data_IF_104764888567
#
_entry.id   IF_104764888567
#
_cell.length_a   1.000
_cell.length_b   1.000
_cell.length_c   1.000
_cell.angle_alpha   90.00
_cell.angle_beta   90.00
_cell.angle_gamma   90.00
#
_symmetry.space_group_name_H-M   'P 1'
#
loop_
_entity.id
_entity.type
_entity.pdbx_description
1 polymer ?
#
# COMPACT_ATOMS: atom_id res chain seq x y z
N UNK A 1 1.24 14.88 -13.04
CA UNK A 1 0.59 15.54 -12.37
C UNK A 1 0.41 15.26 -10.63
N UNK A 2 1.08 14.18 -10.07
CA UNK A 2 1.21 14.30 -8.50
C UNK A 2 2.59 14.49 -7.93
N UNK A 3 3.84 14.38 -8.63
CA UNK A 3 4.92 14.97 -8.58
C UNK A 3 4.89 16.42 -8.96
N UNK A 4 3.72 17.09 -9.63
CA UNK A 4 4.15 18.52 -9.93
C UNK A 4 3.25 18.90 -8.80
N UNK A 5 2.48 18.23 -8.33
CA UNK A 5 1.27 19.03 -7.17
C UNK A 5 2.38 19.43 -6.25
N UNK A 6 3.17 17.90 -5.61
CA UNK A 6 4.57 17.24 -4.26
C UNK A 6 5.22 18.93 -4.83
N UNK A 7 5.66 19.00 -5.79
CA UNK A 7 6.99 20.29 -5.96
C UNK A 7 6.41 21.52 -6.16
N UNK A 8 5.03 22.03 -6.38
CA UNK A 8 4.61 23.24 -6.56
C UNK A 8 4.26 23.41 -4.77
N UNK A 9 3.95 22.26 -3.90
CA UNK A 9 3.02 22.18 -2.48
C UNK A 9 4.12 22.96 -1.45
N UNK A 10 5.41 21.84 -2.13
CA UNK A 10 6.61 21.75 -1.03
C UNK A 10 7.38 23.41 -1.35
N UNK A 11 7.57 23.76 -2.66
CA UNK A 11 8.05 25.21 -2.61
C UNK A 11 7.12 25.94 -2.22
N UNK A 12 5.73 26.57 -1.91
CA UNK A 12 5.03 27.03 -1.52
C UNK A 12 4.69 27.70 -0.36
N UNK A 13 5.09 26.07 0.54
CA UNK A 13 4.80 26.11 1.97
C UNK A 13 6.25 26.23 2.53
N UNK A 14 7.33 26.37 1.86
CA UNK A 14 8.79 26.45 2.60
C UNK A 14 9.07 24.85 3.19
N UNK A 15 8.99 23.91 2.69
CA UNK A 15 8.69 22.53 2.87
C UNK A 15 10.43 21.60 2.70
N UNK A 16 10.77 21.11 3.60
CA UNK A 16 12.16 20.07 3.16
C UNK A 16 11.98 18.52 3.40
N UNK A 17 11.28 18.01 2.66
CA UNK A 17 11.14 16.30 2.51
C UNK A 17 11.88 15.82 0.88
N UNK A 18 11.98 15.06 1.03
CA UNK A 18 12.68 14.32 -0.17
C UNK A 18 11.91 13.17 -0.90
N UNK A 19 11.70 13.04 -1.97
CA UNK A 19 11.16 12.05 -2.55
C UNK A 19 12.29 11.07 -3.68
N UNK A 20 11.08 9.79 -4.41
CA UNK A 20 11.98 8.85 -5.34
C UNK A 20 12.15 10.15 -6.10
N UNK A 21 11.52 10.89 -6.66
CA UNK A 21 11.64 11.81 -7.86
C UNK A 21 13.17 12.69 -7.86
N UNK A 22 13.48 13.25 -6.29
CA UNK A 22 14.27 13.82 -6.15
C UNK A 22 15.73 13.26 -6.24
N UNK A 23 15.67 12.34 -6.26
CA UNK A 23 16.87 11.03 -6.12
C UNK A 23 17.48 10.05 -7.51
N UNK A 24 18.93 9.90 -7.29
CA UNK A 24 19.45 8.67 -8.24
C UNK A 24 18.97 7.43 -7.37
N UNK A 25 19.33 6.56 -8.11
CA UNK A 25 18.75 5.16 -7.38
C UNK A 25 20.16 4.55 -6.61
N UNK A 26 21.26 5.30 -6.47
CA UNK A 26 22.36 4.96 -5.82
C UNK A 26 22.09 5.32 -3.93
N UNK A 27 21.60 6.88 -4.36
CA UNK A 27 20.76 7.80 -3.30
C UNK A 27 19.46 6.89 -2.50
N UNK A 28 18.48 6.50 -3.43
CA UNK A 28 17.76 5.47 -3.08
C UNK A 28 18.13 4.06 -2.18
N UNK A 29 18.80 3.65 -2.82
CA UNK A 29 19.69 2.16 -2.91
C UNK A 29 20.17 2.80 -0.75
N UNK A 30 20.91 4.16 -0.62
CA UNK A 30 20.89 4.27 0.37
C UNK A 30 19.76 4.32 1.43
N UNK A 31 18.77 5.02 1.35
CA UNK A 31 17.52 5.72 2.10
C UNK A 31 17.02 3.82 2.12
N UNK A 32 16.80 3.34 1.04
CA UNK A 32 15.85 1.83 1.50
C UNK A 32 16.76 0.95 1.58
N UNK A 33 17.82 0.55 1.59
CA UNK A 33 18.43 -0.84 1.57
C UNK A 33 18.22 -1.56 0.96
N UNK A 34 17.67 -1.03 -0.42
CA UNK A 34 17.84 -2.23 -1.71
C UNK A 34 18.98 -2.02 -2.57
N UNK A 35 19.19 -3.05 -3.45
CA UNK A 35 20.25 -3.39 -4.28
C UNK A 35 19.74 -2.21 -6.02
N UNK A 36 20.88 -2.11 -6.07
CA UNK A 36 21.15 -0.96 -7.56
C UNK A 36 19.86 -0.79 -8.49
N UNK A 37 19.32 -2.63 -8.67
CA UNK A 37 18.36 -2.90 -9.50
C UNK A 37 16.96 -2.72 -9.21
N UNK A 38 17.09 -3.37 -7.57
CA UNK A 38 15.48 -2.92 -6.97
C UNK A 38 15.23 -1.49 -6.84
N UNK A 39 16.52 -0.58 -6.79
CA UNK A 39 15.86 0.52 -6.87
C UNK A 39 15.70 1.44 -7.57
N UNK A 40 16.12 0.81 -8.52
CA UNK A 40 15.56 1.52 -9.90
C UNK A 40 14.62 1.02 -10.58
N UNK A 41 13.97 -0.17 -10.11
CA UNK A 41 12.54 -0.38 -10.14
C UNK A 41 11.42 0.33 -9.16
N UNK A 42 12.12 0.50 -7.99
CA UNK A 42 11.08 1.40 -7.12
C UNK A 42 11.37 2.15 -7.23
N UNK A 43 11.58 3.11 -8.57
CA UNK A 43 11.47 4.94 -8.80
C UNK A 43 10.51 4.62 -10.27
N UNK A 44 10.48 3.47 -10.70
CA UNK A 44 9.45 3.55 -12.12
C UNK A 44 8.18 3.47 -11.00
N UNK A 45 7.18 5.15 -11.10
CA UNK A 45 6.21 5.02 -10.39
C UNK A 45 4.85 5.60 -11.09
N UNK A 46 4.06 4.74 -11.52
CA UNK A 46 3.02 6.00 -12.40
C UNK A 46 1.55 6.30 -11.14
N UNK A 47 1.32 5.87 -10.24
CA UNK A 47 0.33 5.94 -9.88
C UNK A 47 0.38 6.25 -8.42
N UNK A 48 1.51 7.06 -7.96
CA UNK A 48 1.80 7.77 -6.28
C UNK A 48 3.70 7.51 -6.07
N UNK A 49 3.86 8.41 -5.62
CA UNK A 49 5.23 9.31 -4.64
C UNK A 49 5.15 9.02 -3.93
N UNK A 50 6.55 8.29 -3.26
CA UNK A 50 6.72 8.41 -1.82
C UNK A 50 7.92 9.48 -1.73
N UNK A 51 7.44 9.61 0.24
CA UNK A 51 8.47 10.67 0.71
C UNK A 51 9.32 9.74 1.46
N UNK A 52 10.50 9.62 1.33
CA UNK A 52 11.60 8.77 2.11
C UNK A 52 12.48 9.83 3.36
N UNK A 53 12.52 10.93 3.57
CA UNK A 53 13.44 11.69 3.99
C UNK A 53 12.64 12.65 4.43
N UNK A 54 12.51 13.64 5.80
CA UNK A 54 12.20 14.70 6.29
C UNK A 54 10.34 14.76 6.77
N UNK A 55 9.44 16.04 7.16
CA UNK A 55 8.49 15.79 7.75
C UNK A 55 7.64 16.36 6.61
N UNK A 56 6.47 16.22 7.10
CA UNK A 56 5.18 16.89 5.99
C UNK A 56 4.06 17.21 7.60
N UNK A 57 3.69 18.63 7.42
CA UNK A 57 2.86 18.91 7.97
C UNK A 57 1.01 19.25 7.67
N UNK A 58 0.12 19.57 8.67
CA UNK A 58 -0.82 19.59 8.23
C UNK A 58 -1.46 20.33 7.19
N UNK A 59 -0.63 21.27 6.77
CA UNK A 59 -1.21 22.52 5.54
C UNK A 59 -0.46 22.09 4.30
N UNK A 60 0.56 20.78 4.03
CA UNK A 60 0.97 20.14 3.28
C UNK A 60 -0.86 19.04 2.75
N UNK A 61 -1.03 18.00 3.74
CA UNK A 61 -2.66 16.85 3.83
C UNK A 61 -3.36 18.10 3.29
N UNK A 62 -3.35 19.42 3.87
CA UNK A 62 -4.71 20.33 3.43
C UNK A 62 -4.70 20.26 1.55
N UNK A 63 -3.28 20.42 1.29
CA UNK A 63 -3.33 20.99 0.31
C UNK A 63 -3.54 19.99 -1.39
N UNK A 64 -3.06 18.56 -0.38
CA UNK A 64 -3.11 17.21 -1.28
C UNK A 64 -4.68 16.87 -1.16
N UNK A 65 -5.73 17.04 -0.04
CA UNK A 65 -6.62 16.96 -0.58
C UNK A 65 -7.44 17.57 -1.45
N UNK A 66 -7.01 18.98 -1.24
CA UNK A 66 -7.91 20.16 -2.59
C UNK A 66 -7.10 19.18 -3.94
N UNK A 67 -6.35 18.71 -4.12
CA UNK A 67 -5.77 17.80 -5.57
C UNK A 67 -6.26 16.90 -5.41
N UNK A 68 -7.48 16.11 -4.66
CA UNK A 68 -7.81 14.81 -4.60
C UNK A 68 -7.10 13.90 -4.20
N UNK A 69 -5.48 14.31 -3.21
CA UNK A 69 -4.52 13.20 -3.25
C UNK A 69 -4.81 13.00 -2.06
N UNK A 70 -3.60 12.05 -1.05
CA UNK A 70 -3.83 11.41 0.26
C UNK A 70 -2.28 11.29 0.23
N UNK A 71 -2.21 10.77 1.79
CA UNK A 71 -0.82 10.54 2.50
C UNK A 71 -1.27 9.30 3.16
N UNK A 72 -0.79 7.97 2.74
CA UNK A 72 -0.66 6.78 3.56
C UNK A 72 0.41 6.48 4.03
N UNK A 73 0.41 6.75 5.61
CA UNK A 73 1.82 6.31 6.13
C UNK A 73 2.08 4.77 6.15
N UNK A 74 3.08 4.85 5.13
CA UNK A 74 3.45 3.50 5.86
C UNK A 74 4.53 2.84 6.63
N UNK A 75 4.90 1.66 7.26
CA UNK A 75 5.57 1.15 8.08
C UNK A 75 7.10 1.95 8.40
N UNK A 76 7.64 2.14 6.82
CA UNK A 76 9.12 3.06 6.77
C UNK A 76 9.06 4.53 6.09
N UNK A 77 8.18 4.86 5.24
CA UNK A 77 7.95 5.52 4.37
C UNK A 77 6.65 6.34 4.39
N UNK A 78 6.34 7.54 3.81
CA UNK A 78 4.67 7.86 3.15
C UNK A 78 4.68 8.10 1.98
N UNK A 79 3.40 7.47 1.51
CA UNK A 79 3.13 7.44 -0.14
C UNK A 79 2.02 8.20 -0.10
N UNK A 80 2.20 9.10 -1.21
CA UNK A 80 0.92 10.14 -1.85
C UNK A 80 0.21 9.27 -3.08
N UNK A 81 -0.96 9.20 -2.76
CA UNK A 81 -1.51 8.66 -3.79
C UNK A 81 -2.85 9.62 -4.14
N UNK A 82 -3.61 9.10 -5.31
CA UNK A 82 -4.81 9.78 -5.61
C UNK A 82 -5.83 9.51 -4.35
N UNK A 83 -6.25 10.06 -3.82
CA UNK A 83 -7.65 9.66 -2.57
C UNK A 83 -8.88 8.65 -3.27
N UNK A 84 -8.70 8.52 -4.37
CA UNK A 84 -9.54 8.06 -5.19
C UNK A 84 -9.29 5.83 -5.45
N UNK A 85 -7.60 6.05 -5.32
CA UNK A 85 -6.99 4.89 -5.17
C UNK A 85 -7.34 4.12 -4.38
N UNK A 86 -7.93 2.73 -4.31
CA UNK A 86 -8.52 2.10 -3.57
C UNK A 86 -8.09 0.34 -3.90
N UNK A 87 -7.71 -0.58 -3.12
CA UNK A 87 -7.49 -1.97 -3.11
C UNK A 87 -8.69 -2.42 -3.11
N UNK A 88 -9.76 -2.40 -3.30
CA UNK A 88 -10.73 -3.16 -2.83
C UNK A 88 -11.60 -3.32 -4.40
N UNK A 89 -11.71 -1.55 -4.96
CA UNK A 89 -11.80 -1.51 -6.24
C UNK A 89 -11.13 -2.30 -7.22
N UNK A 90 -9.78 -2.27 -7.25
CA UNK A 90 -8.61 -2.89 -7.90
C UNK A 90 -8.72 -4.29 -7.81
N UNK A 91 -9.21 -4.94 -6.76
CA UNK A 91 -9.60 -6.22 -6.73
C UNK A 91 -11.38 -6.91 -7.40
N UNK A 92 -11.72 -6.09 -7.28
CA UNK A 92 -13.28 -6.28 -7.80
C UNK A 92 -13.31 -6.29 -9.19
N UNK A 93 -12.62 -5.02 -9.98
CA UNK A 93 -12.49 -5.35 -11.57
C UNK A 93 -11.48 -6.28 -11.99
N UNK A 94 -10.47 -6.83 -11.18
CA UNK A 94 -9.84 -8.11 -11.12
C UNK A 94 -10.71 -9.34 -11.23
N UNK A 95 -11.02 -9.23 -10.30
CA UNK A 95 -12.29 -10.55 -10.00
C UNK A 95 -13.63 -10.47 -11.36
N UNK A 96 -13.91 -9.54 -11.37
CA UNK A 96 -15.09 -8.94 -12.76
C UNK A 96 -14.09 -9.64 -13.88
N UNK A 97 -13.05 -9.63 -14.59
CA UNK A 97 -12.45 -9.90 -15.30
C UNK A 97 -12.06 -11.35 -15.49
N UNK A 98 -12.21 -11.94 -14.30
CA UNK A 98 -11.65 -13.23 -14.35
C UNK A 98 -13.16 -14.03 -14.40
N UNK A 99 -14.02 -13.43 -14.03
CA UNK A 99 -15.18 -14.13 -14.06
C UNK A 99 -15.88 -14.04 -15.31
N UNK A 100 -15.32 -13.02 -15.99
CA UNK A 100 -15.62 -12.97 -17.35
C UNK A 100 -15.17 -14.14 -18.59
N UNK A 101 -13.62 -14.39 -17.75
CA UNK A 101 -13.14 -15.47 -18.64
C UNK A 101 -13.06 -16.96 -18.61
N UNK A 102 -13.10 -16.89 -17.42
CA UNK A 102 -13.67 -17.85 -16.61
C UNK A 102 -14.44 -18.60 -15.56
N UNK A 103 -15.50 -17.92 -15.87
CA UNK A 103 -16.95 -18.08 -14.83
C UNK A 103 -16.79 -18.14 -13.36
N UNK A 104 -16.95 -18.97 -12.90
CA UNK A 104 -16.76 -18.72 -11.12
C UNK A 104 -15.74 -18.79 -10.83
N UNK A 105 -15.13 -18.15 -9.75
CA UNK A 105 -14.06 -17.53 -9.40
C UNK A 105 -13.79 -17.64 -7.90
N UNK A 106 -13.47 -18.11 -7.22
CA UNK A 106 -12.76 -18.48 -5.60
C UNK A 106 -11.83 -17.28 -5.43
N UNK A 107 -12.12 -16.39 -4.72
CA UNK A 107 -11.03 -15.76 -4.28
C UNK A 107 -10.60 -15.67 -2.54
N UNK A 108 -9.43 -15.77 -2.53
CA UNK A 108 -8.73 -15.95 -1.06
C UNK A 108 -7.99 -14.34 -1.02
N UNK A 109 -8.23 -13.32 0.44
CA UNK A 109 -7.50 -12.40 0.48
C UNK A 109 -6.82 -12.22 1.96
N UNK A 110 -5.31 -11.99 1.60
CA UNK A 110 -4.44 -12.56 2.79
C UNK A 110 -3.79 -10.47 2.86
N UNK A 111 -3.80 -10.22 4.01
CA UNK A 111 -3.33 -8.77 4.69
C UNK A 111 -2.90 -9.46 6.04
N UNK A 112 -2.17 -8.06 6.52
CA UNK A 112 -1.23 -8.06 7.73
C UNK A 112 -1.61 -6.23 8.14
N UNK A 113 -2.28 -5.92 7.18
CA UNK A 113 -2.41 -4.25 7.69
C UNK A 113 -3.80 -3.43 7.48
N UNK A 114 -3.75 -2.55 8.28
CA UNK A 114 -4.99 -1.05 7.96
C UNK A 114 -5.26 -1.13 6.31
N UNK A 115 -4.36 -0.84 6.10
CA UNK A 115 -4.42 -0.50 4.40
C UNK A 115 -4.71 -1.76 3.62
N UNK A 116 -4.88 -2.80 4.01
CA UNK A 116 -5.44 -3.79 3.05
C UNK A 116 -7.19 -4.31 3.82
N UNK A 117 -7.86 -3.38 4.19
CA UNK A 117 -9.48 -3.59 4.74
C UNK A 117 -10.62 -4.20 3.46
N UNK A 118 -9.65 -2.87 2.63
CA UNK A 118 -10.50 -2.60 1.71
C UNK A 118 -10.17 -4.15 0.61
N UNK A 119 -9.87 -4.35 0.58
CA UNK A 119 -9.35 -5.55 -0.50
C UNK A 119 -9.37 -6.86 0.34
N UNK A 120 -9.90 -6.83 1.49
CA UNK A 120 -10.38 -7.90 2.60
C UNK A 120 -11.38 -8.44 2.39
N UNK A 121 -12.75 -7.12 2.44
CA UNK A 121 -13.74 -6.90 2.14
C UNK A 121 -14.42 -6.76 1.14
N UNK A 122 -13.45 -7.26 0.18
CA UNK A 122 -14.12 -7.63 -1.80
C UNK A 122 -13.80 -9.28 -1.73
N UNK A 123 -12.80 -9.98 -0.91
CA UNK A 123 -12.84 -11.39 -1.43
C UNK A 123 -13.68 -12.19 -0.75
N UNK A 124 -13.91 -14.15 -1.02
CA UNK A 124 -14.43 -14.61 -0.89
C UNK A 124 -14.08 -14.88 0.92
N UNK A 125 -12.87 -15.21 1.15
CA UNK A 125 -11.82 -15.43 2.25
C UNK A 125 -11.26 -15.06 2.60
N UNK A 126 -11.23 -13.63 3.63
CA UNK A 126 -10.37 -13.24 3.87
C UNK A 126 -9.60 -13.04 5.58
N UNK A 127 -8.29 -13.39 5.27
CA UNK A 127 -7.91 -13.55 6.39
C UNK A 127 -6.67 -12.40 6.80
N UNK A 128 -6.35 -12.12 7.88
CA UNK A 128 -5.40 -11.15 8.42
C UNK A 128 -4.55 -11.92 9.12
N UNK A 129 -3.28 -11.74 9.11
CA UNK A 129 -1.92 -12.02 9.71
C UNK A 129 -1.31 -11.66 10.96
N UNK A 130 -0.29 -11.86 11.22
CA UNK A 130 -0.26 -10.79 12.40
C UNK A 130 1.45 -10.08 11.84
N UNK A 131 1.02 -8.49 12.48
CA UNK A 131 2.21 -8.22 12.36
C UNK A 131 3.73 -8.52 13.21
N UNK A 132 4.52 -8.17 13.21
CA UNK A 132 5.34 -7.75 13.90
C UNK A 132 5.07 -7.47 15.35
N UNK A 133 5.32 -8.09 16.26
CA UNK A 133 4.94 -8.07 18.06
C UNK A 133 3.74 -9.14 18.18
N UNK A 134 3.39 -10.09 17.33
CA UNK A 134 2.55 -11.03 17.39
C UNK A 134 1.27 -10.06 17.67
N UNK A 135 0.47 -9.07 16.94
CA UNK A 135 -0.64 -8.30 16.97
C UNK A 135 -1.33 -8.36 15.65
N UNK A 136 -2.87 -8.05 15.47
CA UNK A 136 -3.29 -8.21 14.26
C UNK A 136 -3.56 -6.59 14.29
N UNK A 137 -4.00 -6.25 12.68
CA UNK A 137 -4.47 -5.03 12.69
C UNK A 137 -5.80 -5.00 13.26
N UNK A 138 -6.23 -4.08 13.62
CA UNK A 138 -8.24 -3.48 14.51
C UNK A 138 -8.65 -3.43 12.99
N UNK A 139 -9.28 -4.34 12.42
CA UNK A 139 -9.99 -4.23 10.90
C UNK A 139 -11.31 -3.77 11.69
N UNK A 140 -11.93 -4.03 12.85
CA UNK A 140 -13.47 -3.73 13.70
C UNK A 140 -14.23 -4.96 12.61
N UNK A 141 -14.07 -5.95 11.81
CA UNK A 141 -14.67 -7.00 10.88
C UNK A 141 -14.75 -8.05 11.52
N UNK A 142 -16.00 -8.57 11.43
CA UNK A 142 -16.12 -10.41 12.39
C UNK A 142 -15.65 -11.18 10.79
N UNK A 143 -15.96 -10.70 9.53
CA UNK A 143 -15.57 -12.14 8.76
C UNK A 143 -13.87 -12.06 8.10
N UNK A 144 -13.51 -10.82 8.67
CA UNK A 144 -12.05 -11.33 8.29
C UNK A 144 -11.67 -12.44 9.66
N UNK A 145 -11.13 -13.26 9.06
CA UNK A 145 -9.99 -14.56 9.94
C UNK A 145 -8.82 -14.01 10.18
N UNK A 146 -8.46 -13.99 11.70
CA UNK A 146 -7.32 -13.86 12.32
C UNK A 146 -6.85 -15.54 12.33
N UNK A 147 -5.45 -14.80 11.78
CA UNK A 147 -4.59 -16.03 11.38
C UNK A 147 -3.51 -16.06 12.40
N UNK A 148 -3.09 -16.91 12.90
CA UNK A 148 -1.46 -16.82 13.88
C UNK A 148 -0.65 -17.10 13.21
N UNK A 149 0.56 -16.31 13.57
CA UNK A 149 1.86 -16.52 12.95
C UNK A 149 2.41 -14.94 11.55
N UNK A 150 3.41 -14.49 12.04
CA UNK A 150 4.01 -13.10 11.36
C UNK A 150 4.18 -12.99 9.89
N UNK A 151 4.03 -12.40 9.04
CA UNK A 151 3.86 -12.37 7.89
C UNK A 151 4.02 -13.67 6.79
N UNK A 152 5.27 -14.22 6.49
CA UNK A 152 5.39 -15.37 6.10
C UNK A 152 4.88 -16.84 6.39
N UNK A 153 5.15 -16.35 8.02
CA UNK A 153 4.29 -18.10 8.85
C UNK A 153 3.00 -18.21 8.50
N UNK A 154 2.76 -17.12 8.81
CA UNK A 154 0.65 -16.58 8.50
C UNK A 154 0.11 -16.61 7.67
N UNK A 155 0.73 -16.64 5.76
CA UNK A 155 0.72 -17.05 4.91
C UNK A 155 0.38 -18.31 4.62
N UNK A 156 2.27 -18.89 5.08
CA UNK A 156 1.91 -20.30 4.75
C UNK A 156 0.67 -21.11 5.13
N UNK A 157 0.26 -20.72 6.37
CA UNK A 157 -1.13 -21.34 7.00
C UNK A 157 -2.18 -20.97 6.05
N UNK A 158 -2.49 -19.92 5.59
CA UNK A 158 -3.46 -19.59 4.44
C UNK A 158 -3.28 -20.14 3.27
N UNK A 159 -2.24 -20.50 2.94
CA UNK A 159 -2.10 -21.24 1.71
C UNK A 159 -2.50 -22.59 1.39
N UNK A 160 -1.80 -23.02 3.17
CA UNK A 160 -2.74 -24.45 3.30
C UNK A 160 -4.39 -24.72 3.26
N UNK A 161 -4.69 -23.75 4.08
CA UNK A 161 -6.35 -23.92 4.15
C UNK A 161 -6.96 -23.76 2.78
N UNK A 162 -6.24 -22.57 1.76
CA UNK A 162 -6.81 -22.51 0.45
C UNK A 162 -6.77 -23.79 -0.89
N UNK A 163 -5.15 -24.89 0.18
CA UNK A 163 -5.19 -26.34 -0.51
C UNK A 163 -5.79 -26.92 -0.61
N UNK A 164 -6.69 -27.25 0.64
CA UNK A 164 -7.25 -27.70 1.35
C UNK A 164 -9.02 -28.04 1.16
N UNK A 165 -8.92 -26.61 0.89
CA UNK A 165 -10.60 -26.34 0.34
C UNK A 165 -11.05 -26.96 -0.75
#
# INVERSE_FOLDING_TARGET
>A
YIRDVIRQTRNFLGLSFVCYFDLCAEEVSMYTGLDLKSSRRAMEREFSETILRGSINQSFLDFLEKKNLRNIPGSKFQTIISNKADKGKAVDVLLSLYQNEWGEVKSYGVGDSINDFEMLQTVDDPYLVQRPGNQWADLNDVAIKNIHGIGPEGWNKVSRIMLES
#
